data_IF_636262076313
#
_entry.id   IF_636262076313
#
_cell.length_a   1.000
_cell.length_b   1.000
_cell.length_c   1.000
_cell.angle_alpha   90.00
_cell.angle_beta   90.00
_cell.angle_gamma   90.00
#
_symmetry.space_group_name_H-M   'P 1'
#
loop_
_entity.id
_entity.type
_entity.pdbx_description
1 polymer ?
#
# COMPACT_ATOMS: atom_id res chain seq x y z
N UNK A 1 -18.59 -33.20 24.82
CA UNK A 1 -19.03 -34.59 24.03
C UNK A 1 -18.11 -35.56 23.17
N UNK A 2 -17.41 -36.47 23.60
CA UNK A 2 -16.26 -37.44 23.46
C UNK A 2 -16.43 -38.17 22.42
N UNK A 3 -17.86 -38.75 22.48
CA UNK A 3 -18.23 -39.76 20.94
C UNK A 3 -17.54 -39.61 19.78
N UNK A 4 -17.48 -40.60 18.65
CA UNK A 4 -17.04 -40.39 17.50
C UNK A 4 -18.13 -39.84 16.44
N UNK A 5 -17.30 -38.94 15.50
CA UNK A 5 -18.17 -38.35 14.84
C UNK A 5 -17.25 -38.17 13.19
N UNK A 6 -17.62 -37.80 12.29
CA UNK A 6 -17.69 -37.39 11.16
C UNK A 6 -17.74 -36.10 10.68
N UNK A 7 -16.48 -35.37 10.45
CA UNK A 7 -17.24 -34.27 10.07
C UNK A 7 -16.39 -33.17 8.60
N UNK A 8 -17.47 -33.37 7.47
CA UNK A 8 -17.19 -33.03 6.52
C UNK A 8 -15.90 -33.87 5.69
N UNK A 9 -17.03 -35.34 5.90
CA UNK A 9 -16.33 -36.73 5.41
C UNK A 9 -15.07 -37.13 6.04
N UNK A 10 -14.67 -36.00 7.20
CA UNK A 10 -12.93 -37.01 7.96
C UNK A 10 -13.70 -37.44 9.18
N UNK A 11 -13.31 -38.65 9.37
CA UNK A 11 -13.45 -39.56 10.58
C UNK A 11 -12.65 -38.94 11.95
N UNK A 12 -13.34 -39.12 12.86
CA UNK A 12 -13.26 -38.36 14.53
C UNK A 12 -13.24 -39.29 15.06
N UNK A 13 -12.31 -40.32 15.65
CA UNK A 13 -12.51 -41.03 16.94
C UNK A 13 -12.80 -40.74 18.20
N UNK A 14 -13.72 -41.67 18.84
CA UNK A 14 -13.83 -41.03 20.25
C UNK A 14 -12.31 -40.96 20.56
N UNK A 15 -12.87 -40.31 22.20
CA UNK A 15 -11.38 -39.55 22.86
C UNK A 15 -10.56 -38.31 22.18
N UNK A 16 -10.42 -38.26 21.10
CA UNK A 16 -9.40 -37.43 20.41
C UNK A 16 -9.58 -36.07 20.84
N UNK A 17 -10.49 -35.56 21.45
CA UNK A 17 -10.48 -34.46 22.21
C UNK A 17 -10.00 -33.04 21.22
N UNK A 18 -9.36 -32.43 21.61
CA UNK A 18 -8.71 -31.23 20.59
C UNK A 18 -7.84 -31.56 19.44
N UNK A 19 -7.19 -32.72 19.61
CA UNK A 19 -6.20 -33.62 18.31
C UNK A 19 -7.03 -34.00 17.10
N UNK A 20 -8.55 -33.97 17.75
CA UNK A 20 -9.54 -34.29 16.78
C UNK A 20 -10.29 -33.13 15.92
N UNK A 21 -10.21 -31.77 17.13
CA UNK A 21 -10.08 -30.40 16.27
C UNK A 21 -8.99 -29.84 15.46
N UNK A 22 -8.13 -30.00 15.69
CA UNK A 22 -6.84 -29.79 15.01
C UNK A 22 -6.76 -30.47 13.66
N UNK A 23 -7.21 -31.68 13.48
CA UNK A 23 -7.16 -32.83 12.37
C UNK A 23 -7.84 -32.10 11.26
N UNK A 24 -9.27 -31.62 11.84
CA UNK A 24 -10.22 -31.03 10.99
C UNK A 24 -9.73 -29.81 10.51
N UNK A 25 -8.66 -28.40 11.01
CA UNK A 25 -8.59 -27.41 11.11
C UNK A 25 -7.25 -27.68 9.98
N UNK A 26 -6.47 -28.40 9.90
CA UNK A 26 -5.72 -28.85 9.11
C UNK A 26 -6.01 -29.56 7.82
N UNK A 27 -6.91 -30.38 7.75
CA UNK A 27 -7.93 -30.97 6.29
C UNK A 27 -8.62 -29.13 5.64
N UNK A 28 -8.93 -28.52 6.68
CA UNK A 28 -9.70 -27.57 5.94
C UNK A 28 -8.64 -26.16 5.73
N UNK A 29 -7.60 -26.25 6.34
CA UNK A 29 -6.43 -25.33 5.78
C UNK A 29 -5.58 -25.77 4.53
N UNK A 30 -5.68 -26.74 4.22
CA UNK A 30 -5.16 -27.73 3.15
C UNK A 30 -6.29 -27.65 1.78
N UNK A 31 -7.49 -27.75 2.55
CA UNK A 31 -8.79 -27.80 1.14
C UNK A 31 -8.43 -26.08 -0.01
N UNK A 32 -8.90 -27.17 -1.23
CA UNK A 32 -8.94 -26.34 -2.34
C UNK A 32 -9.51 -25.13 -2.34
N UNK A 33 -10.87 -24.87 -1.49
CA UNK A 33 -11.55 -23.93 -1.50
C UNK A 33 -10.96 -22.79 -0.68
N UNK A 34 -9.86 -23.05 0.01
CA UNK A 34 -8.81 -22.07 1.39
C UNK A 34 -8.19 -21.36 0.72
N UNK A 35 -7.65 -22.50 -0.04
CA UNK A 35 -6.27 -22.04 -1.03
C UNK A 35 -6.99 -20.87 -2.12
N UNK A 36 -7.97 -21.16 -2.64
CA UNK A 36 -8.87 -20.34 -3.37
C UNK A 36 -9.11 -18.78 -2.87
N UNK A 37 -9.44 -19.04 -1.66
CA UNK A 37 -9.87 -17.84 -0.51
C UNK A 37 -9.35 -17.13 -0.15
N UNK A 38 -8.06 -17.58 0.06
CA UNK A 38 -6.63 -16.52 0.69
C UNK A 38 -5.81 -16.13 -0.66
N UNK A 39 -5.93 -17.30 -2.13
CA UNK A 39 -5.22 -16.30 -3.08
C UNK A 39 -5.45 -15.09 -3.64
N UNK A 40 -7.06 -15.75 -3.37
CA UNK A 40 -7.72 -13.98 -3.58
C UNK A 40 -7.91 -12.65 -2.67
N UNK A 41 -7.65 -12.93 -1.82
CA UNK A 41 -7.76 -11.99 -0.97
C UNK A 41 -6.35 -11.59 -1.08
N UNK A 42 -5.22 -12.50 -1.22
CA UNK A 42 -3.56 -12.00 -1.35
C UNK A 42 -3.76 -11.22 -2.43
N UNK A 43 -3.56 -11.91 -3.74
CA UNK A 43 -3.82 -11.05 -5.02
C UNK A 43 -4.72 -9.75 -4.93
N UNK A 44 -6.04 -9.43 -4.42
CA UNK A 44 -6.33 -8.09 -4.62
C UNK A 44 -5.81 -7.22 -3.71
N UNK A 45 -5.20 -7.49 -2.27
CA UNK A 45 -4.51 -7.14 -0.97
C UNK A 45 -3.28 -6.14 -2.07
N UNK A 46 -2.89 -7.15 -3.07
CA UNK A 46 -1.37 -6.68 -3.92
C UNK A 46 -1.15 -6.15 -5.14
N UNK A 47 -2.23 -6.68 -5.89
CA UNK A 47 -2.20 -6.33 -7.61
C UNK A 47 -3.70 -5.44 -7.75
N UNK A 48 -4.77 -5.68 -7.74
CA UNK A 48 -6.27 -5.35 -8.31
C UNK A 48 -7.09 -5.44 -6.93
N UNK A 49 -8.07 -4.05 -6.92
CA UNK A 49 -9.53 -4.20 -6.39
C UNK A 49 -9.99 -5.54 -7.07
N UNK A 50 -10.66 -5.44 -8.28
CA UNK A 50 -10.78 -6.87 -8.62
C UNK A 50 -9.55 -8.20 -9.14
N UNK A 51 -9.57 -9.29 -8.50
CA UNK A 51 -8.15 -9.99 -8.67
C UNK A 51 -8.51 -10.78 -9.79
N UNK A 52 -7.51 -10.77 -10.79
CA UNK A 52 -7.27 -11.29 -11.98
C UNK A 52 -7.07 -12.86 -11.84
N UNK A 53 -8.29 -13.19 -12.25
CA UNK A 53 -8.84 -14.87 -11.93
C UNK A 53 -7.68 -15.79 -12.49
N UNK A 54 -6.63 -15.68 -13.29
CA UNK A 54 -5.91 -16.39 -13.73
C UNK A 54 -4.71 -16.48 -12.71
N UNK A 55 -4.26 -15.15 -12.18
CA UNK A 55 -3.55 -15.21 -10.92
C UNK A 55 -3.72 -15.45 -9.58
N UNK A 56 -5.46 -15.36 -9.56
CA UNK A 56 -5.53 -16.38 -8.51
C UNK A 56 -5.27 -17.39 -8.52
N UNK A 57 -5.50 -18.38 -9.69
CA UNK A 57 -5.69 -19.73 -9.81
C UNK A 57 -4.05 -20.31 -9.84
N UNK A 58 -3.24 -19.99 -10.27
CA UNK A 58 -2.13 -19.64 -10.37
C UNK A 58 -1.11 -19.90 -8.38
N UNK A 59 -2.00 -18.57 -7.90
CA UNK A 59 -1.47 -17.91 -6.48
C UNK A 59 -1.97 -19.15 -5.80
N UNK A 60 -3.60 -19.94 -5.81
CA UNK A 60 -3.97 -21.08 -5.00
C UNK A 60 -2.98 -22.33 -5.32
N UNK A 61 -2.74 -22.67 -6.68
CA UNK A 61 -2.15 -23.91 -7.06
C UNK A 61 -0.78 -23.71 -6.26
N UNK A 62 0.44 -22.59 -5.89
CA UNK A 62 1.18 -22.51 -5.28
C UNK A 62 0.79 -22.76 -3.77
N UNK A 63 -0.41 -22.20 -3.67
CA UNK A 63 -0.74 -22.35 -1.86
C UNK A 63 -1.06 -23.96 -1.65
N UNK A 64 -1.71 -24.60 -2.45
CA UNK A 64 -1.60 -26.06 -2.60
C UNK A 64 -0.61 -27.05 -2.87
N UNK A 65 0.60 -26.43 -3.97
CA UNK A 65 1.89 -27.17 -3.90
C UNK A 65 2.96 -27.20 -2.47
N UNK A 66 2.72 -26.40 -1.37
CA UNK A 66 3.90 -25.78 -0.68
C UNK A 66 2.92 -25.97 0.42
N UNK A 67 2.04 -26.48 0.64
CA UNK A 67 1.45 -26.81 2.25
C UNK A 67 0.84 -25.56 2.69
N UNK A 68 0.60 -24.12 2.15
CA UNK A 68 0.66 -23.26 2.26
C UNK A 68 1.84 -22.34 2.94
N UNK A 69 2.69 -21.88 2.33
CA UNK A 69 4.14 -21.31 2.35
C UNK A 69 3.95 -19.93 1.81
N UNK A 70 3.54 -19.30 2.89
CA UNK A 70 3.05 -17.92 2.58
C UNK A 70 3.97 -17.26 1.62
N UNK A 71 5.47 -17.51 2.38
CA UNK A 71 6.36 -16.77 1.44
C UNK A 71 6.90 -17.44 -0.29
N UNK A 72 6.40 -17.80 -0.44
CA UNK A 72 6.21 -18.98 -1.68
C UNK A 72 4.87 -18.19 -2.21
N UNK A 73 3.93 -18.26 -1.50
CA UNK A 73 2.69 -17.91 -2.34
C UNK A 73 2.98 -16.32 -2.41
N UNK A 74 3.59 -15.27 -1.87
CA UNK A 74 3.79 -13.89 -2.23
C UNK A 74 4.97 -13.93 -3.56
N UNK A 75 5.68 -14.92 -3.26
CA UNK A 75 6.41 -15.06 -4.35
C UNK A 75 5.90 -14.75 -5.78
N UNK A 76 4.95 -16.15 -6.23
CA UNK A 76 3.92 -16.04 -6.60
C UNK A 76 3.54 -14.28 -7.29
N UNK A 77 3.24 -13.78 -6.54
CA UNK A 77 2.05 -12.73 -6.76
C UNK A 77 3.13 -11.52 -7.05
N UNK A 78 4.10 -11.14 -6.02
CA UNK A 78 5.22 -10.35 -6.53
C UNK A 78 6.30 -10.36 -7.47
N UNK A 79 6.02 -11.65 -8.56
CA UNK A 79 7.00 -11.76 -9.39
C UNK A 79 6.17 -12.13 -10.68
N UNK A 80 4.88 -11.83 -10.50
CA UNK A 80 3.71 -12.16 -11.75
C UNK A 80 4.04 -10.88 -12.51
N UNK A 81 3.40 -10.84 -13.84
CA UNK A 81 3.39 -10.17 -14.62
C UNK A 81 2.34 -8.66 -14.37
N UNK A 82 1.41 -9.31 -13.86
CA UNK A 82 0.54 -8.93 -13.55
C UNK A 82 0.38 -7.25 -12.41
N UNK A 83 1.78 -7.55 -11.19
CA UNK A 83 2.07 -6.95 -10.53
C UNK A 83 3.47 -6.09 -11.01
N UNK A 84 4.20 -6.38 -11.94
CA UNK A 84 5.29 -5.65 -12.12
C UNK A 84 5.21 -4.58 -13.69
N UNK A 85 3.93 -4.62 -13.96
CA UNK A 85 3.14 -3.99 -15.09
C UNK A 85 1.70 -3.89 -14.90
N UNK A 86 1.45 -3.42 -14.08
CA UNK A 86 0.28 -3.04 -13.28
C UNK A 86 -0.81 -2.38 -14.65
N UNK A 87 -1.61 -2.68 -14.87
CA UNK A 87 -2.58 -2.16 -15.95
C UNK A 87 -3.09 -0.60 -15.34
N UNK A 88 -2.81 0.39 -16.10
CA UNK A 88 -3.35 1.72 -15.49
C UNK A 88 -4.66 1.69 -15.25
N UNK A 89 -5.46 0.88 -15.57
CA UNK A 89 -6.85 0.92 -15.76
C UNK A 89 -7.34 0.44 -14.06
N UNK A 90 -6.60 -0.59 -13.70
CA UNK A 90 -6.59 -1.04 -12.41
C UNK A 90 -6.00 -0.87 -11.50
N UNK A 91 -5.78 0.33 -10.87
CA UNK A 91 -5.01 1.53 -9.69
C UNK A 91 -5.96 0.84 -9.09
N UNK A 92 -4.85 0.63 -7.48
CA UNK A 92 -5.50 0.64 -6.50
C UNK A 92 -5.36 1.83 -5.52
N UNK A 93 -5.97 2.24 -4.58
CA UNK A 93 -6.18 3.85 -3.67
C UNK A 93 -5.48 2.71 -2.25
N UNK A 94 -4.15 3.41 -2.16
CA UNK A 94 -3.35 3.19 -1.67
C UNK A 94 -4.66 3.56 0.16
N UNK A 95 -4.35 2.06 0.65
CA UNK A 95 -5.08 2.41 1.90
C UNK A 95 -4.55 3.48 3.48
N UNK A 96 -5.29 4.28 4.06
CA UNK A 96 -4.63 5.19 5.02
C UNK A 96 -4.01 4.91 5.64
N UNK A 97 -3.51 4.11 5.81
CA UNK A 97 -1.79 3.46 6.60
C UNK A 97 -0.60 2.88 5.50
N UNK A 98 -0.87 2.43 4.19
CA UNK A 98 -0.03 2.56 3.24
C UNK A 98 0.17 4.07 2.92
N UNK A 99 -0.64 4.87 2.45
CA UNK A 99 -0.40 6.36 2.47
C UNK A 99 0.53 7.02 3.23
N UNK A 100 0.25 7.28 4.76
CA UNK A 100 0.94 7.71 5.71
C UNK A 100 2.41 6.79 5.88
N UNK A 101 2.42 6.39 6.20
CA UNK A 101 3.61 5.11 6.29
C UNK A 101 4.51 5.21 4.25
N UNK A 102 4.00 5.50 3.65
CA UNK A 102 4.37 5.42 2.44
C UNK A 102 5.38 7.15 2.18
N UNK A 103 4.38 7.69 2.82
CA UNK A 103 5.28 9.23 2.49
C UNK A 103 5.67 9.69 3.74
N UNK A 104 6.27 9.09 5.21
CA UNK A 104 6.46 9.71 6.06
C UNK A 104 8.24 8.52 5.86
N UNK A 105 7.99 7.70 5.22
CA UNK A 105 9.64 6.91 4.36
C UNK A 105 10.09 7.36 2.97
N UNK A 106 9.26 8.12 2.51
CA UNK A 106 9.90 8.61 1.41
C UNK A 106 10.50 9.73 1.30
N UNK A 107 9.86 10.38 1.96
CA UNK A 107 10.03 11.76 2.67
C UNK A 107 11.39 11.53 3.71
N UNK A 108 12.08 10.35 3.90
CA UNK A 108 12.76 10.65 5.22
C UNK A 108 12.44 11.06 6.24
N UNK A 109 11.41 11.22 6.53
CA UNK A 109 10.36 11.97 7.79
C UNK A 109 11.17 11.20 8.70
N UNK A 110 11.69 12.22 10.02
CA UNK A 110 11.98 11.57 11.13
C UNK A 110 10.67 12.14 12.00
N UNK A 111 10.28 10.71 12.93
CA UNK A 111 9.26 10.35 13.76
C UNK A 111 8.41 9.68 14.52
N UNK A 112 7.87 9.40 15.80
CA UNK A 112 8.21 8.66 16.26
C UNK A 112 6.73 7.69 16.42
N UNK A 113 6.12 8.35 15.15
CA UNK A 113 4.68 7.76 14.71
C UNK A 113 3.63 7.45 15.73
N UNK A 114 3.75 8.77 16.98
CA UNK A 114 2.71 8.48 17.87
C UNK A 114 1.40 9.39 17.55
N UNK A 115 0.98 9.76 19.06
CA UNK A 115 -0.33 10.34 18.29
C UNK A 115 -1.16 11.13 17.80
N UNK A 116 0.00 12.28 17.08
CA UNK A 116 -0.40 13.10 16.41
C UNK A 116 -0.63 12.40 14.51
N UNK A 117 0.53 10.95 14.27
CA UNK A 117 0.19 10.41 13.26
C UNK A 117 -1.26 9.70 13.05
N UNK A 118 -1.20 8.90 13.94
CA UNK A 118 -2.36 8.11 14.67
C UNK A 118 -3.88 8.62 14.94
N UNK A 119 -3.63 9.71 15.05
CA UNK A 119 -4.64 10.88 14.47
C UNK A 119 -5.38 11.26 13.26
N UNK A 120 -4.07 10.85 12.84
CA UNK A 120 -4.42 11.26 10.94
C UNK A 120 -5.14 10.03 10.38
N UNK A 121 -4.73 8.28 11.10
CA UNK A 121 -4.86 7.15 10.62
C UNK A 121 -6.81 7.20 11.24
N UNK A 122 -7.08 7.84 12.05
CA UNK A 122 -7.85 8.17 12.83
C UNK A 122 -8.89 8.45 12.11
N UNK A 123 -8.92 9.95 11.72
CA UNK A 123 -9.55 11.02 11.02
C UNK A 123 -9.73 9.97 9.75
N UNK A 124 -8.93 9.20 8.71
CA UNK A 124 -9.28 8.40 7.65
C UNK A 124 -10.09 7.26 7.96
N UNK A 125 -10.20 7.29 9.10
CA UNK A 125 -11.20 5.67 9.67
C UNK A 125 -10.24 4.47 9.55
N UNK A 126 -9.04 4.74 9.92
CA UNK A 126 -7.97 3.33 10.02
C UNK A 126 -6.97 3.96 10.89
N UNK A 127 -7.81 3.51 12.00
CA UNK A 127 -6.76 3.19 13.53
C UNK A 127 -6.21 1.97 13.28
N UNK A 128 -4.96 2.01 14.35
CA UNK A 128 -4.21 0.53 14.37
C UNK A 128 -4.94 -0.30 14.96
N UNK A 129 -5.16 -1.29 15.02
CA UNK A 129 -6.17 -2.51 15.75
C UNK A 129 -7.23 -2.40 16.10
N UNK A 130 -8.10 -1.45 15.40
CA UNK A 130 -9.33 -1.14 16.06
C UNK A 130 -11.04 -1.56 15.69
N UNK A 131 -10.58 -2.34 14.39
CA UNK A 131 -11.52 -3.02 13.61
C UNK A 131 -12.85 -3.69 14.24
N UNK A 132 -13.96 -3.14 14.13
CA UNK A 132 -14.57 -3.74 15.05
C UNK A 132 -14.96 -5.37 14.60
N UNK A 133 -14.70 -5.81 13.45
CA UNK A 133 -15.01 -7.48 12.96
C UNK A 133 -13.03 -8.02 12.52
N UNK A 134 -13.64 -9.30 12.61
CA UNK A 134 -12.80 -10.16 12.80
C UNK A 134 -12.00 -10.61 11.16
N UNK A 135 -12.87 -9.89 10.19
CA UNK A 135 -12.56 -9.96 8.70
C UNK A 135 -11.52 -8.72 8.24
N UNK A 136 -11.57 -7.47 9.48
CA UNK A 136 -10.56 -6.84 9.05
C UNK A 136 -10.45 -5.97 7.89
N UNK A 137 -10.12 -4.19 7.85
CA UNK A 137 -9.97 -3.49 7.00
C UNK A 137 -10.51 -3.87 5.68
N UNK A 138 -11.20 -3.08 4.76
CA UNK A 138 -11.66 -3.75 3.60
C UNK A 138 -10.40 -2.86 2.75
N UNK A 139 -10.09 -4.03 1.54
CA UNK A 139 -8.95 -3.75 0.70
C UNK A 139 -9.54 -3.36 -0.44
N UNK A 140 -10.48 -2.83 -1.04
CA UNK A 140 -10.88 -1.81 -1.88
C UNK A 140 -10.78 -0.53 -1.62
N UNK A 141 -10.40 -0.02 -2.97
CA UNK A 141 -11.05 1.57 -2.71
C UNK A 141 -12.13 2.23 -2.97
N UNK A 142 -13.49 1.92 -2.78
CA UNK A 142 -14.46 2.00 -2.53
C UNK A 142 -14.48 2.54 -1.23
N UNK A 143 -13.93 2.14 -0.40
CA UNK A 143 -14.38 2.02 1.57
C UNK A 143 -13.33 3.21 1.80
N UNK A 144 -12.70 3.91 1.00
CA UNK A 144 -11.02 4.95 1.25
C UNK A 144 -11.51 6.59 0.27
N UNK A 145 -12.20 6.11 -0.71
CA UNK A 145 -12.20 7.38 -1.22
C UNK A 145 -12.27 8.59 -1.04
N UNK A 146 -13.92 8.61 0.48
CA UNK A 146 -14.01 9.25 1.02
C UNK A 146 -13.15 10.28 1.71
N UNK A 147 -11.93 9.62 2.32
CA UNK A 147 -10.64 10.03 2.69
C UNK A 147 -9.64 11.35 1.86
N UNK A 148 -10.21 11.78 0.53
CA UNK A 148 -9.14 11.94 -0.15
C UNK A 148 -8.93 14.26 0.33
N UNK A 149 -9.69 14.68 1.66
CA UNK A 149 -9.52 16.07 2.12
C UNK A 149 -8.22 15.71 3.35
N UNK A 150 -8.69 14.96 3.82
CA UNK A 150 -8.09 14.30 5.34
C UNK A 150 -6.27 13.64 4.38
N UNK A 151 -6.49 13.45 3.06
CA UNK A 151 -5.26 13.37 3.18
C UNK A 151 -4.04 14.10 2.00
N UNK A 152 -4.95 15.41 1.72
CA UNK A 152 -4.28 16.76 1.33
C UNK A 152 -4.16 17.43 2.62
N UNK A 153 -4.95 17.20 3.31
CA UNK A 153 -4.48 18.10 4.78
C UNK A 153 -3.31 17.55 5.24
N UNK A 154 -3.12 16.24 5.28
CA UNK A 154 -1.82 15.51 6.41
C UNK A 154 -1.08 15.91 5.13
N UNK A 155 -0.49 16.04 3.57
CA UNK A 155 0.26 16.00 2.83
C UNK A 155 0.67 17.42 3.23
N UNK A 156 0.42 18.53 3.52
CA UNK A 156 0.19 20.08 3.48
C UNK A 156 1.14 19.98 5.00
N UNK A 157 0.68 19.06 5.85
CA UNK A 157 0.86 19.46 7.45
C UNK A 157 2.24 18.74 7.42
N UNK A 158 2.15 17.89 7.02
CA UNK A 158 3.37 16.95 6.81
C UNK A 158 5.12 18.16 5.79
N UNK A 159 4.49 18.40 4.55
CA UNK A 159 5.34 18.94 3.99
C UNK A 159 5.62 20.20 5.02
N UNK A 160 5.11 20.68 5.64
CA UNK A 160 5.22 22.00 6.36
C UNK A 160 5.37 22.17 7.41
N UNK A 161 6.29 20.51 8.18
CA UNK A 161 6.21 20.86 9.32
C UNK A 161 5.82 20.94 10.61
N UNK A 162 4.29 20.45 10.54
CA UNK A 162 2.76 21.21 11.11
C UNK A 162 2.39 20.01 12.07
N UNK A 163 3.47 18.60 11.82
CA UNK A 163 3.00 17.79 12.51
C UNK A 163 3.50 17.54 13.71
N UNK A 164 3.42 17.53 14.84
CA UNK A 164 4.00 17.49 15.87
C UNK A 164 4.72 16.53 16.17
N UNK A 165 6.42 16.23 16.84
CA UNK A 165 7.28 15.04 16.31
C UNK A 165 7.39 14.28 15.44
N UNK A 166 7.02 15.28 14.33
CA UNK A 166 7.49 14.65 12.98
C UNK A 166 7.91 15.73 12.17
N UNK A 167 9.73 15.39 11.97
CA UNK A 167 10.45 16.46 10.62
C UNK A 167 10.63 15.66 9.81
N UNK A 168 10.42 16.91 8.53
CA UNK A 168 11.40 16.84 6.95
C UNK A 168 12.12 17.75 6.96
N UNK A 169 13.45 17.16 6.71
CA UNK A 169 14.10 18.33 5.88
C UNK A 169 14.37 18.21 4.73
N UNK A 170 13.83 19.54 4.66
CA UNK A 170 14.22 19.60 2.69
C UNK A 170 16.29 19.84 2.62
N UNK A 171 16.71 20.22 3.42
CA UNK A 171 18.00 19.83 2.66
C UNK A 171 18.36 19.13 2.20
N UNK A 172 17.90 17.76 3.28
CA UNK A 172 18.31 16.28 3.09
C UNK A 172 17.49 16.06 1.84
N UNK A 173 16.28 16.48 1.81
CA UNK A 173 15.35 15.64 0.10
C UNK A 173 16.39 16.30 -0.99
N UNK A 174 16.73 17.48 -0.83
CA UNK A 174 17.44 18.31 -1.68
C UNK A 174 18.86 17.82 -2.31
N UNK A 175 19.36 17.30 -1.58
CA UNK A 175 20.91 16.72 -1.18
C UNK A 175 20.79 15.33 -1.99
N UNK A 176 19.46 14.72 -1.88
CA UNK A 176 19.04 13.39 -2.51
C UNK A 176 18.82 13.62 -3.35
N UNK A 177 18.02 14.55 -4.01
CA UNK A 177 17.93 15.11 -5.06
C UNK A 177 18.58 15.34 -6.19
N UNK A 178 19.90 15.90 -5.86
CA UNK A 178 20.89 16.50 -6.73
C UNK A 178 21.65 15.17 -7.44
N UNK A 179 21.46 14.23 -6.45
CA UNK A 179 22.37 12.90 -7.31
C UNK A 179 21.18 12.08 -7.96
N UNK A 180 19.92 12.45 -8.57
CA UNK A 180 19.24 11.91 -9.03
C UNK A 180 19.49 12.70 -10.58
N UNK A 181 19.72 12.10 -11.19
CA UNK A 181 19.74 12.75 -13.05
C UNK A 181 17.94 12.76 -13.39
N UNK A 182 17.76 14.08 -13.90
CA UNK A 182 16.43 14.47 -14.52
C UNK A 182 16.60 14.06 -15.94
N UNK A 183 16.24 13.16 -16.44
CA UNK A 183 16.57 13.33 -18.00
C UNK A 183 15.72 14.35 -18.73
N UNK A 184 15.18 14.82 -18.22
CA UNK A 184 14.43 16.27 -19.01
C UNK A 184 14.71 17.16 -19.45
N UNK A 185 15.53 17.28 -21.00
CA UNK A 185 16.26 18.69 -21.39
C UNK A 185 15.32 20.14 -21.14
N UNK A 186 13.49 19.58 -21.33
CA UNK A 186 13.08 21.28 -21.53
C UNK A 186 13.22 21.60 -19.77
N UNK A 187 13.61 21.16 -18.88
CA UNK A 187 14.02 21.87 -18.07
C UNK A 187 15.72 21.78 -17.29
N UNK A 188 16.10 23.19 -17.57
CA UNK A 188 17.71 23.31 -17.29
C UNK A 188 18.24 22.87 -15.74
N UNK A 189 19.61 22.25 -15.73
CA UNK A 189 20.13 21.83 -14.33
C UNK A 189 19.95 23.11 -13.28
N UNK A 190 19.64 22.20 -12.17
CA UNK A 190 19.27 23.68 -10.72
C UNK A 190 18.06 24.57 -11.42
N UNK A 191 17.39 24.55 -12.35
CA UNK A 191 15.88 25.17 -12.17
C UNK A 191 14.89 24.22 -10.99
N UNK A 192 13.74 25.28 -10.70
CA UNK A 192 12.99 24.62 -10.20
C UNK A 192 12.19 23.84 -10.94
N UNK A 193 12.01 23.62 -12.08
CA UNK A 193 11.15 22.69 -12.71
C UNK A 193 12.42 21.34 -12.57
N UNK A 194 13.57 21.75 -12.95
CA UNK A 194 14.49 20.36 -12.79
C UNK A 194 14.43 19.74 -11.50
N UNK A 195 14.47 20.88 -10.49
CA UNK A 195 14.15 20.34 -8.74
C UNK A 195 13.26 19.30 -8.66
N UNK A 196 11.56 20.16 -8.82
CA UNK A 196 10.10 19.58 -9.42
C UNK A 196 10.51 17.55 -9.90
N UNK A 197 10.98 17.44 -11.05
CA UNK A 197 10.92 16.52 -11.88
C UNK A 197 12.26 15.18 -10.99
N UNK A 198 13.36 15.78 -10.12
CA UNK A 198 13.96 15.02 -9.67
C UNK A 198 13.25 14.54 -8.18
N UNK A 199 12.17 15.17 -7.25
CA UNK A 199 11.39 14.86 -6.61
C UNK A 199 10.42 13.66 -7.05
N UNK A 200 9.56 14.45 -8.09
CA UNK A 200 9.31 13.00 -8.99
C UNK A 200 9.61 11.87 -8.64
N UNK A 201 11.19 11.63 -9.46
CA UNK A 201 11.57 10.38 -9.71
C UNK A 201 11.89 9.90 -8.71
N UNK A 202 12.12 10.67 -7.10
CA UNK A 202 12.52 9.92 -5.78
C UNK A 202 11.28 9.50 -5.34
N UNK A 203 9.90 10.21 -5.67
CA UNK A 203 8.76 9.79 -5.13
C UNK A 203 7.98 8.49 -6.14
N UNK A 204 8.52 8.73 -7.08
CA UNK A 204 7.65 8.08 -8.29
C UNK A 204 7.97 6.66 -8.67
N UNK A 205 9.31 7.20 -8.58
CA UNK A 205 10.80 6.14 -9.24
C UNK A 205 10.45 6.67 -11.02
N UNK A 206 9.88 7.99 -11.60
CA UNK A 206 10.20 8.39 -12.67
C UNK A 206 9.59 9.66 -12.79
N UNK A 207 10.10 10.54 -13.69
CA UNK A 207 9.29 12.11 -13.83
C UNK A 207 7.93 12.03 -14.07
N UNK A 208 7.82 13.43 -13.51
CA UNK A 208 6.38 13.89 -14.36
C UNK A 208 6.38 14.16 -15.88
N UNK A 209 4.73 13.96 -16.00
CA UNK A 209 4.92 14.44 -17.93
C UNK A 209 5.16 15.61 -17.69
N UNK A 210 5.86 15.92 -18.85
CA UNK A 210 5.65 17.65 -18.84
C UNK A 210 4.30 18.55 -19.01
N UNK A 211 3.41 18.28 -19.11
CA UNK A 211 2.59 19.63 -18.87
C UNK A 211 2.14 19.27 -17.61
N UNK A 212 1.89 18.42 -16.88
CA UNK A 212 1.62 18.18 -15.31
C UNK A 212 2.82 19.19 -14.68
N UNK A 213 4.21 19.06 -14.76
CA UNK A 213 5.37 19.93 -13.91
C UNK A 213 4.73 21.03 -14.41
N UNK A 214 4.74 21.55 -15.95
CA UNK A 214 4.28 23.13 -16.18
C UNK A 214 3.40 23.34 -15.33
N UNK A 215 2.32 22.73 -15.10
CA UNK A 215 0.89 23.57 -14.55
C UNK A 215 1.47 23.70 -13.27
N UNK A 216 2.14 22.40 -12.35
CA UNK A 216 2.85 22.65 -11.14
C UNK A 216 3.45 23.56 -10.19
N UNK A 217 4.18 23.83 -11.57
CA UNK A 217 5.15 25.20 -11.57
C UNK A 217 4.15 26.78 -11.54
N UNK A 218 3.29 26.41 -12.33
CA UNK A 218 2.62 27.97 -12.47
C UNK A 218 1.46 28.29 -11.26
N UNK A 219 1.10 27.29 -10.75
CA UNK A 219 0.18 27.52 -9.60
C UNK A 219 0.51 27.37 -8.29
N UNK A 220 2.10 26.95 -7.97
CA UNK A 220 2.11 27.14 -6.70
C UNK A 220 3.21 28.09 -6.60
N UNK A 221 3.73 28.89 -5.28
CA UNK A 221 4.24 30.19 -5.73
C UNK A 221 6.34 29.44 -5.30
N UNK A 222 7.03 30.13 -5.99
CA UNK A 222 8.21 29.89 -6.26
C UNK A 222 9.26 29.99 -4.57
N UNK A 223 8.38 30.77 -3.84
CA UNK A 223 8.61 30.86 -2.35
C UNK A 223 8.43 29.86 -1.28
N UNK A 224 7.55 28.66 -2.02
CA UNK A 224 7.35 27.72 -0.82
C UNK A 224 7.74 26.33 -2.04
N UNK A 225 8.74 25.65 -1.74
CA UNK A 225 8.89 24.52 -1.65
C UNK A 225 8.00 23.47 -1.22
N UNK A 226 7.35 23.87 0.47
CA UNK A 226 6.87 22.90 0.55
C UNK A 226 5.54 22.80 -0.09
N UNK A 227 4.86 23.23 -0.56
CA UNK A 227 3.65 23.29 -1.92
C UNK A 227 3.38 22.78 -2.32
N UNK A 228 5.12 22.48 -3.34
CA UNK A 228 5.45 21.54 -4.52
C UNK A 228 5.32 19.90 -4.18
N UNK A 229 6.02 19.60 -2.91
CA UNK A 229 5.79 18.62 -2.28
C UNK A 229 4.67 18.10 -1.58
N UNK A 230 4.06 18.89 -0.95
CA UNK A 230 2.73 19.21 -0.48
C UNK A 230 1.70 18.38 -1.68
N UNK A 231 1.76 19.23 -3.19
CA UNK A 231 1.07 18.87 -3.66
C UNK A 231 1.06 17.23 -4.97
N UNK A 232 3.17 17.07 -5.00
CA UNK A 232 3.33 15.88 -4.85
C UNK A 232 2.70 14.81 -3.95
N UNK A 233 2.89 14.49 -2.57
CA UNK A 233 2.20 14.02 -2.14
C UNK A 233 0.68 13.68 -2.11
N UNK A 234 0.20 14.71 -2.57
CA UNK A 234 -1.63 14.96 -2.60
C UNK A 234 -2.25 14.09 -3.90
N UNK A 235 -0.57 14.06 -4.99
CA UNK A 235 -1.19 13.88 -6.50
C UNK A 235 -1.90 12.14 -6.79
N UNK A 236 -2.65 12.26 -7.55
CA UNK A 236 -3.05 10.65 -7.92
C UNK A 236 -1.91 9.92 -8.33
N UNK A 237 -0.94 10.12 -8.64
CA UNK A 237 0.46 9.40 -8.45
C UNK A 237 0.85 9.02 -7.61
N UNK A 238 0.95 9.48 -6.72
CA UNK A 238 1.41 8.99 -4.95
C UNK A 238 0.34 8.39 -4.43
N UNK A 239 -1.11 8.65 -4.56
CA UNK A 239 -2.12 7.72 -3.87
C UNK A 239 -2.58 6.66 -4.53
N UNK A 240 -2.22 6.43 -5.67
CA UNK A 240 -2.75 5.43 -6.22
C UNK A 240 -1.66 4.08 -6.42
N UNK A 241 -1.50 2.95 -6.58
CA UNK A 241 -0.47 2.11 -6.74
C UNK A 241 -0.93 1.08 -7.76
#
# INVERSE_FOLDING_TARGET
DDGAKTVLGIPIPAGMKQAGAEKILDALAAHPSTAKFIAAKLVRRFVADDPPAALVARTADTFLKTGGDIKSVLKTILFSAEFRQPDPTRRKLKRPFNFVVSALRQLNADTDGGAPVQSVLRQMGQPLFQFPTPDGYPDTAAAWEGTLLTRWRFAFALAHNQLPRTKLSLGEMADLAENTPAPIEKFAPGSRGYRLQQFAILLFGQPLPTPLAETLLADVSPDEPHALLAALIGAPAFQWK
#
